data_IF_987985900987
#
_entry.id   IF_987985900987
#
_cell.length_a   1.000
_cell.length_b   1.000
_cell.length_c   1.000
_cell.angle_alpha   90.00
_cell.angle_beta   90.00
_cell.angle_gamma   90.00
#
_symmetry.space_group_name_H-M   'P 1'
#
loop_
_entity.id
_entity.type
_entity.pdbx_description
1 polymer ?
#
# COMPACT_ATOMS: atom_id res chain seq x y z
N UNK A 1 0.32 -18.28 13.57
CA UNK A 1 1.74 -18.52 12.35
C UNK A 1 1.90 -17.08 11.71
N UNK A 2 0.77 -17.07 10.67
CA UNK A 2 0.52 -15.51 9.56
C UNK A 2 0.70 -14.33 10.51
N UNK A 3 0.12 -14.21 11.38
CA UNK A 3 0.24 -13.44 12.54
C UNK A 3 1.84 -12.42 12.99
N UNK A 4 2.41 -13.78 13.73
CA UNK A 4 3.77 -13.92 13.34
C UNK A 4 4.74 -13.09 12.82
N UNK A 5 4.82 -13.88 11.84
CA UNK A 5 5.45 -12.97 10.54
C UNK A 5 5.21 -12.14 10.54
N UNK A 6 3.94 -11.36 10.43
CA UNK A 6 3.44 -10.10 10.03
C UNK A 6 4.08 -9.00 11.55
N UNK A 7 3.91 -9.71 12.12
CA UNK A 7 4.30 -8.83 13.76
C UNK A 7 5.58 -8.52 13.37
N UNK A 8 6.85 -9.72 13.44
CA UNK A 8 7.96 -9.34 13.06
C UNK A 8 8.67 -8.50 11.81
N UNK A 9 7.64 -8.39 10.44
CA UNK A 9 7.87 -7.64 9.60
C UNK A 9 7.78 -6.26 9.53
N UNK A 10 6.56 -6.11 10.37
CA UNK A 10 6.61 -4.69 10.94
C UNK A 10 6.98 -4.36 11.43
N UNK A 11 7.39 -5.03 12.85
CA UNK A 11 8.78 -4.63 14.03
C UNK A 11 10.46 -4.18 13.04
N UNK A 12 10.29 -4.82 12.28
CA UNK A 12 11.65 -4.77 11.41
C UNK A 12 11.52 -3.61 10.50
N UNK A 13 9.99 -3.28 9.72
CA UNK A 13 10.14 -1.97 9.02
C UNK A 13 9.90 -0.92 9.96
N UNK A 14 9.67 -1.00 10.71
CA UNK A 14 9.67 0.07 11.85
C UNK A 14 10.43 0.66 12.54
N UNK A 15 11.48 -0.11 12.63
CA UNK A 15 13.25 0.35 12.70
C UNK A 15 13.91 1.20 11.53
N UNK A 16 13.63 0.47 10.05
CA UNK A 16 14.05 1.11 8.89
C UNK A 16 13.17 2.54 8.79
N UNK A 17 11.70 2.51 9.29
CA UNK A 17 11.03 4.07 9.38
C UNK A 17 11.98 5.24 9.55
N UNK A 18 12.57 5.39 10.85
CA UNK A 18 13.14 5.94 11.70
C UNK A 18 14.29 6.64 11.09
N UNK A 19 14.93 5.89 10.42
CA UNK A 19 16.00 5.90 9.41
C UNK A 19 15.90 6.80 7.98
N UNK A 20 15.01 6.24 7.21
CA UNK A 20 15.21 6.49 5.78
C UNK A 20 14.08 7.70 5.37
N UNK A 21 13.00 8.41 5.74
CA UNK A 21 12.13 9.07 5.83
C UNK A 21 11.25 8.56 5.28
N UNK A 22 9.67 9.58 5.51
CA UNK A 22 8.71 8.86 5.15
C UNK A 22 8.36 8.57 3.48
N UNK A 23 8.36 9.40 2.60
CA UNK A 23 8.08 9.67 1.34
C UNK A 23 9.13 8.63 0.76
N UNK A 24 10.34 8.13 0.87
CA UNK A 24 11.26 7.68 -0.05
C UNK A 24 10.01 5.66 0.61
N UNK A 25 10.45 5.85 1.70
CA UNK A 25 9.71 4.38 2.18
C UNK A 25 8.17 4.33 1.70
N UNK A 26 7.58 4.91 1.56
CA UNK A 26 6.28 5.20 0.76
C UNK A 26 6.23 4.87 -0.97
N UNK A 27 7.33 5.34 -1.47
CA UNK A 27 7.87 5.17 -2.83
C UNK A 27 8.21 3.99 -2.85
N UNK A 28 9.36 3.26 -2.17
CA UNK A 28 9.70 1.84 -2.24
C UNK A 28 8.94 0.88 -2.11
N UNK A 29 7.94 0.85 -0.92
CA UNK A 29 6.81 -0.34 -0.61
C UNK A 29 5.85 -0.60 -1.86
N UNK A 30 5.45 0.92 -1.97
CA UNK A 30 4.07 0.98 -3.17
C UNK A 30 4.97 0.37 -4.47
N UNK A 31 6.62 0.67 -4.83
CA UNK A 31 6.81 0.27 -5.67
C UNK A 31 7.06 -1.86 -5.74
N UNK A 32 7.38 -2.13 -4.38
CA UNK A 32 7.07 -3.63 -4.16
C UNK A 32 5.82 -4.22 -4.48
N UNK A 33 4.93 -3.52 -3.93
CA UNK A 33 3.76 -3.81 -4.62
C UNK A 33 3.26 -3.74 -5.87
N UNK A 34 3.99 -3.09 -6.58
CA UNK A 34 3.23 -3.13 -8.21
C UNK A 34 4.59 -4.40 -8.67
N UNK A 35 5.36 -4.64 -8.24
CA UNK A 35 6.13 -5.30 -9.02
C UNK A 35 5.85 -7.03 -8.40
N UNK A 36 4.93 -6.75 -7.20
CA UNK A 36 4.85 -8.29 -6.65
C UNK A 36 3.06 -8.10 -6.96
N UNK A 37 2.34 -7.51 -7.76
CA UNK A 37 1.22 -7.66 -8.53
C UNK A 37 1.11 -7.89 -9.83
N UNK A 38 2.21 -7.82 -10.42
CA UNK A 38 2.73 -8.14 -12.22
C UNK A 38 3.33 -9.78 -11.76
N UNK A 39 4.02 -9.87 -10.80
CA UNK A 39 4.62 -10.78 -10.64
C UNK A 39 3.29 -12.25 -10.29
N UNK A 40 2.51 -11.83 -9.49
CA UNK A 40 1.11 -12.43 -9.13
C UNK A 40 0.27 -12.76 -10.89
N UNK A 41 0.13 -11.84 -11.15
CA UNK A 41 -0.77 -11.64 -12.32
C UNK A 41 -0.29 -12.47 -13.78
N UNK A 42 1.31 -12.30 -13.84
CA UNK A 42 2.12 -13.35 -14.57
C UNK A 42 2.57 -14.65 -14.24
N UNK A 43 1.96 -15.05 -12.93
CA UNK A 43 1.79 -16.48 -12.27
C UNK A 43 0.65 -17.32 -13.21
N UNK A 44 -0.19 -16.68 -12.88
CA UNK A 44 -1.74 -16.92 -13.06
C UNK A 44 -2.08 -16.67 -14.44
N UNK A 45 -1.26 -16.47 -15.79
CA UNK A 45 -1.23 -16.00 -17.13
C UNK A 45 -0.57 -17.34 -17.41
N UNK A 46 0.59 -17.32 -17.24
CA UNK A 46 1.63 -18.53 -17.90
C UNK A 46 2.05 -19.24 -16.70
N UNK A 47 2.42 -19.37 -15.75
CA UNK A 47 3.21 -20.38 -15.11
C UNK A 47 2.68 -20.90 -14.04
N UNK A 48 1.39 -21.73 -14.11
CA UNK A 48 0.54 -22.25 -13.58
C UNK A 48 1.38 -23.33 -12.27
N UNK A 49 2.28 -23.70 -12.65
CA UNK A 49 3.15 -25.14 -12.14
C UNK A 49 4.20 -24.58 -11.56
N UNK A 50 4.08 -23.81 -10.66
CA UNK A 50 5.67 -23.13 -9.77
C UNK A 50 4.80 -22.32 -8.69
N UNK A 51 4.10 -22.70 -7.73
CA UNK A 51 3.84 -22.47 -6.89
C UNK A 51 4.51 -21.50 -5.52
N UNK A 52 5.99 -22.11 -5.38
CA UNK A 52 6.78 -21.68 -4.67
C UNK A 52 6.98 -19.80 -4.94
N UNK A 53 6.72 -19.09 -6.51
CA UNK A 53 6.93 -18.12 -7.26
C UNK A 53 5.59 -17.33 -6.34
N UNK A 54 4.50 -18.20 -6.58
CA UNK A 54 3.06 -17.11 -6.23
C UNK A 54 3.53 -16.81 -4.75
N UNK A 55 3.83 -17.68 -3.60
CA UNK A 55 4.01 -17.66 -2.30
C UNK A 55 5.01 -16.44 -1.95
N UNK A 56 5.82 -16.51 -2.67
CA UNK A 56 7.06 -15.30 -2.67
C UNK A 56 6.73 -14.23 -2.82
N UNK A 57 5.61 -13.98 -4.22
CA UNK A 57 5.44 -12.89 -4.68
C UNK A 57 4.05 -12.36 -3.20
N UNK A 58 3.54 -13.17 -3.22
CA UNK A 58 2.34 -13.02 -1.90
C UNK A 58 3.19 -12.46 -0.94
N UNK A 59 4.36 -13.00 -0.06
CA UNK A 59 5.14 -12.34 0.67
C UNK A 59 6.39 -11.10 0.83
N UNK A 60 5.75 -10.89 -0.35
CA UNK A 60 6.64 -9.66 -0.98
C UNK A 60 5.69 -8.51 -0.93
N UNK A 61 4.55 -8.73 -1.48
CA UNK A 61 3.15 -7.60 -1.52
C UNK A 61 3.13 -7.84 0.36
N UNK A 62 3.02 -8.45 0.83
CA UNK A 62 2.45 -8.34 2.12
C UNK A 62 3.49 -7.31 2.89
N UNK A 63 5.00 -7.78 2.91
CA UNK A 63 6.44 -7.01 3.21
C UNK A 63 6.25 -5.92 3.08
N UNK A 64 6.41 -5.41 1.38
CA UNK A 64 6.04 -4.21 1.10
C UNK A 64 4.67 -3.23 1.64
N UNK A 65 3.83 -4.05 1.80
CA UNK A 65 2.23 -3.32 2.47
C UNK A 65 2.51 -3.15 3.40
N UNK A 66 3.68 -3.74 4.83
CA UNK A 66 3.15 -3.51 6.33
C UNK A 66 4.60 -2.79 6.38
N UNK A 67 5.25 -2.42 5.24
CA UNK A 67 6.60 -1.08 5.31
C UNK A 67 6.12 0.46 5.09
N UNK A 68 5.07 0.16 3.84
CA UNK A 68 4.67 1.49 3.47
C UNK A 68 3.48 1.93 3.77
N UNK A 69 2.50 1.70 3.33
CA UNK A 69 0.96 2.09 3.29
C UNK A 69 0.25 1.48 4.88
N UNK A 70 0.81 0.65 5.53
CA UNK A 70 0.19 0.04 6.80
C UNK A 70 0.89 1.47 7.95
N UNK A 71 2.03 1.89 8.41
CA UNK A 71 2.41 2.38 9.49
C UNK A 71 2.41 3.86 8.75
N UNK A 72 2.77 3.99 7.45
CA UNK A 72 3.33 5.31 6.83
C UNK A 72 2.10 5.96 6.05
N UNK A 73 1.42 5.39 5.73
CA UNK A 73 0.18 5.72 5.18
C UNK A 73 -0.80 6.70 6.46
N UNK A 74 -1.40 5.66 7.36
CA UNK A 74 -1.76 6.53 8.50
C UNK A 74 -1.25 7.47 9.47
N UNK A 75 0.24 7.22 9.10
CA UNK A 75 1.25 8.25 9.98
C UNK A 75 0.76 10.00 9.53
N UNK A 76 1.31 9.76 7.72
CA UNK A 76 1.21 11.06 7.32
C UNK A 76 -0.49 11.60 6.91
N UNK A 77 -1.28 10.79 7.31
CA UNK A 77 -2.46 11.08 7.33
C UNK A 77 -3.10 12.20 8.26
N UNK A 78 -2.58 11.74 9.78
CA UNK A 78 -2.26 12.58 10.61
C UNK A 78 -1.40 14.10 10.39
N UNK A 79 -0.28 13.84 10.07
CA UNK A 79 0.77 14.86 9.98
C UNK A 79 0.15 15.89 8.87
N UNK A 80 -0.79 15.49 7.64
CA UNK A 80 -1.26 16.55 6.77
C UNK A 80 -2.00 17.25 7.31
N UNK A 81 -3.44 16.73 8.24
CA UNK A 81 -4.27 17.44 8.41
C UNK A 81 -4.12 18.37 9.54
N UNK A 82 -4.19 19.72 9.87
CA UNK A 82 -4.68 20.47 10.80
C UNK A 82 -5.17 20.20 11.67
N UNK A 83 -4.18 20.42 13.20
CA UNK A 83 -5.12 19.95 14.33
C UNK A 83 -6.68 20.26 14.35
N UNK A 84 -7.29 21.37 14.01
CA UNK A 84 -8.17 21.65 14.15
C UNK A 84 -9.41 20.98 13.59
N UNK A 85 -8.87 20.24 11.91
CA UNK A 85 -9.87 19.46 11.13
C UNK A 85 -9.81 18.21 11.75
N UNK A 86 -8.58 17.95 11.71
CA UNK A 86 -7.94 16.65 11.69
C UNK A 86 -8.88 15.27 12.69
N UNK A 87 -9.79 15.85 13.11
CA UNK A 87 -11.19 14.91 13.55
C UNK A 87 -11.92 14.41 11.98
N UNK A 88 -12.78 15.73 11.95
CA UNK A 88 -13.22 15.06 10.24
C UNK A 88 -12.53 14.44 9.02
N UNK A 89 -11.25 15.01 9.14
CA UNK A 89 -10.53 14.80 8.03
C UNK A 89 -10.02 13.19 8.57
N UNK A 90 -9.90 12.68 9.34
CA UNK A 90 -9.97 11.59 9.59
C UNK A 90 -10.72 10.42 9.56
N UNK A 91 -12.16 10.89 10.10
CA UNK A 91 -13.60 10.43 9.37
C UNK A 91 -13.57 10.44 7.97
N UNK A 92 -13.69 11.24 7.15
CA UNK A 92 -13.49 11.14 6.04
C UNK A 92 -12.54 9.95 5.07
N UNK A 93 -11.22 10.13 5.34
CA UNK A 93 -10.33 9.38 4.91
C UNK A 93 -11.03 7.79 5.45
N UNK A 94 -11.20 7.73 6.65
CA UNK A 94 -11.78 6.65 7.11
C UNK A 94 -13.12 6.08 6.39
N UNK A 95 -13.78 6.53 6.15
CA UNK A 95 -15.09 6.16 5.51
C UNK A 95 -14.72 5.65 3.98
N UNK A 96 -14.17 6.25 3.33
CA UNK A 96 -13.32 6.34 2.14
C UNK A 96 -12.50 5.30 1.88
N UNK A 97 -11.79 4.48 2.63
CA UNK A 97 -11.01 3.65 2.99
C UNK A 97 -12.17 2.32 3.20
N UNK A 98 -12.65 2.30 3.71
CA UNK A 98 -13.49 0.86 4.04
C UNK A 98 -14.57 0.96 3.34
N UNK A 99 -15.41 2.22 2.62
CA UNK A 99 -15.75 1.97 1.35
C UNK A 99 -15.30 1.55 0.37
N UNK A 100 -13.71 2.13 -0.16
CA UNK A 100 -13.30 1.13 -1.18
C UNK A 100 -13.10 -0.02 -1.18
N UNK A 101 -12.60 -0.37 0.42
CA UNK A 101 -12.48 -2.00 0.65
C UNK A 101 -13.72 -2.94 0.67
N UNK A 102 -15.04 -2.64 0.67
CA UNK A 102 -16.32 -3.31 0.99
C UNK A 102 -16.59 -2.92 -1.15
N UNK A 103 -16.23 -2.20 -2.04
CA UNK A 103 -16.54 -2.19 -3.18
C UNK A 103 -15.21 -2.89 -3.63
N UNK A 104 -14.10 -3.13 -3.62
CA UNK A 104 -12.87 -3.99 -4.04
C UNK A 104 -13.45 -5.19 -3.84
N UNK A 105 -13.63 -5.66 -2.22
CA UNK A 105 -13.97 -7.16 -1.70
C UNK A 105 -15.27 -7.60 -2.99
N UNK A 106 -16.32 -6.85 -2.78
CA UNK A 106 -17.64 -7.19 -3.78
C UNK A 106 -17.05 -7.21 -4.90
N UNK A 107 -16.50 -6.59 -5.73
CA UNK A 107 -16.12 -6.71 -6.98
C UNK A 107 -15.63 -7.51 -7.43
N UNK A 108 -14.13 -8.28 -6.35
CA UNK A 108 -13.16 -9.10 -7.06
C UNK A 108 -13.77 -10.51 -7.34
N UNK A 109 -14.84 -11.21 -6.67
CA UNK A 109 -15.29 -12.67 -6.76
C UNK A 109 -15.89 -12.47 -8.70
N UNK A 110 -16.71 -11.19 -8.70
CA UNK A 110 -17.39 -11.13 -9.88
C UNK A 110 -16.24 -11.39 -10.99
N UNK A 111 -15.45 -10.00 -10.81
CA UNK A 111 -14.11 -9.75 -11.89
C UNK A 111 -13.35 -11.23 -11.86
N UNK A 112 -12.87 -12.10 -11.13
CA UNK A 112 -12.34 -13.07 -11.00
C UNK A 112 -13.01 -14.39 -12.02
N UNK A 113 -14.53 -14.33 -11.43
CA UNK A 113 -14.87 -15.38 -12.59
C UNK A 113 -15.02 -14.62 -14.02
N UNK A 114 -15.38 -13.68 -13.94
CA UNK A 114 -15.36 -13.05 -15.79
C UNK A 114 -13.83 -12.64 -16.76
N UNK A 115 -12.85 -12.91 -15.47
CA UNK A 115 -11.67 -11.96 -16.30
C UNK A 115 -10.50 -12.87 -16.17
N UNK A 116 -10.82 -13.72 -15.06
CA UNK A 116 -9.64 -14.89 -14.27
C UNK A 116 -8.56 -14.15 -13.47
N UNK A 117 -8.30 -14.50 -12.49
CA UNK A 117 -7.31 -14.32 -11.66
C UNK A 117 -6.28 -13.49 -12.00
N UNK A 118 -5.25 -14.03 -13.43
CA UNK A 118 -4.01 -13.59 -13.89
C UNK A 118 -4.40 -11.98 -14.39
N UNK A 119 -5.70 -11.57 -14.76
CA UNK A 119 -5.97 -10.09 -15.20
C UNK A 119 -6.62 -9.86 -13.97
N UNK A 120 -6.99 -9.65 -13.03
CA UNK A 120 -7.22 -8.93 -11.98
C UNK A 120 -6.08 -8.89 -11.37
N UNK A 121 -5.21 -9.20 -10.94
CA UNK A 121 -4.38 -9.10 -10.63
C UNK A 121 -3.44 -7.78 -11.51
N UNK A 122 -3.18 -8.18 -12.60
CA UNK A 122 -2.66 -6.66 -13.61
C UNK A 122 -3.69 -6.03 -13.86
N UNK A 123 -4.61 -5.75 -13.12
CA UNK A 123 -5.65 -4.44 -13.12
C UNK A 123 -5.11 -3.78 -12.09
N UNK A 124 -5.24 -4.77 -11.05
CA UNK A 124 -4.45 -3.91 -9.37
C UNK A 124 -3.24 -3.19 -10.15
N UNK A 125 -2.54 -4.31 -10.30
CA UNK A 125 -1.23 -3.89 -11.04
C UNK A 125 -0.84 -2.51 -11.48
N UNK A 126 -2.11 -2.26 -12.09
CA UNK A 126 -1.92 -0.54 -12.72
C UNK A 126 -2.59 0.44 -12.17
N UNK A 127 -3.13 -0.12 -10.84
CA UNK A 127 -4.23 0.73 -9.94
C UNK A 127 -2.71 1.31 -9.08
N UNK A 128 -1.89 0.14 -8.88
CA UNK A 128 -1.09 0.55 -7.84
C UNK A 128 -0.21 1.20 -8.59
N UNK A 129 0.71 1.15 -10.09
CA UNK A 129 1.23 2.00 -10.94
C UNK A 129 0.87 3.83 -10.67
N UNK A 130 -0.60 3.94 -10.92
CA UNK A 130 -1.38 5.36 -11.05
C UNK A 130 -1.05 5.58 -9.27
N UNK A 131 -1.09 5.08 -8.32
CA UNK A 131 -1.07 5.23 -7.16
C UNK A 131 0.43 5.42 -6.99
N UNK A 132 1.24 5.13 -7.51
CA UNK A 132 3.54 5.02 -7.23
C UNK A 132 2.77 6.30 -8.30
N UNK A 133 2.42 7.12 -9.36
CA UNK A 133 2.65 8.21 -9.94
C UNK A 133 1.91 9.31 -9.11
N UNK A 134 1.00 8.82 -8.77
CA UNK A 134 -0.16 10.18 -7.58
C UNK A 134 1.42 10.38 -6.61
N UNK A 135 1.49 9.47 -5.79
CA UNK A 135 2.67 9.53 -4.77
C UNK A 135 3.84 10.07 -4.78
N UNK A 136 4.23 9.83 -6.23
CA UNK A 136 5.54 10.62 -6.46
C UNK A 136 5.15 12.10 -6.73
N UNK A 137 4.22 12.79 -7.58
CA UNK A 137 4.06 13.60 -7.74
C UNK A 137 3.24 14.59 -7.11
N UNK A 138 2.08 13.84 -6.09
CA UNK A 138 1.19 15.16 -5.51
C UNK A 138 1.79 15.04 -3.79
N UNK A 139 2.08 13.85 -3.39
CA UNK A 139 3.06 13.76 -2.18
C UNK A 139 4.26 14.29 -1.50
N UNK A 140 3.89 15.39 -0.64
CA UNK A 140 5.45 16.06 -0.50
C UNK A 140 6.06 15.88 0.56
N UNK A 141 7.24 15.57 0.77
CA UNK A 141 8.04 15.20 1.36
C UNK A 141 8.05 15.69 3.31
N UNK A 142 7.43 15.10 4.52
CA UNK A 142 7.42 15.73 5.13
C UNK A 142 8.46 15.48 6.64
N UNK A 143 9.32 14.57 6.11
CA UNK A 143 11.11 14.42 7.00
C UNK A 143 11.12 15.68 7.25
N UNK A 144 11.12 16.14 8.76
CA UNK A 144 12.09 16.98 8.76
C UNK A 144 11.75 18.59 9.50
N UNK A 145 10.16 18.50 8.48
CA UNK A 145 9.37 20.20 9.05
C UNK A 145 8.67 19.86 10.18
N UNK A 146 8.47 21.17 10.62
CA UNK A 146 7.15 20.91 12.18
C UNK A 146 5.82 20.90 11.83
N UNK A 147 4.81 20.49 12.44
CA UNK A 147 3.92 20.42 12.15
C UNK A 147 2.99 21.77 11.80
N UNK A 148 3.52 22.87 12.60
CA UNK A 148 2.99 24.45 11.77
C UNK A 148 3.69 24.74 10.47
N UNK A 149 4.67 23.70 10.09
CA UNK A 149 5.79 24.19 8.79
C UNK A 149 4.98 23.59 7.37
N UNK A 150 4.45 22.50 8.13
CA UNK A 150 3.71 21.17 7.02
C UNK A 150 1.75 22.36 6.68
N UNK A 151 1.33 22.85 7.83
CA UNK A 151 0.30 23.45 8.23
C UNK A 151 0.24 24.73 7.78
N UNK A 152 1.74 25.46 7.17
CA UNK A 152 1.48 26.92 6.61
C UNK A 152 2.04 26.81 5.28
N UNK A 153 2.06 25.57 4.47
CA UNK A 153 2.65 24.97 3.07
C UNK A 153 0.98 24.40 2.26
#
# INVERSE_FOLDING_TARGET
LLCCVQLVLTGVAVLFVDRLGRRPLLLGGVSGIVVSLFLLGSYYAFFDQAPGLAVFALLVYVGSYQVSFGPIGWLMISEIFPLCLRGRGLSIVVLVNFGANAVVTLAFSPLQELVGAGAVFFAFGVVAVLSLAFIFSVVPETKGLTLEEIEAK
#
